data_IF_771918812493
#
_entry.id   IF_771918812493
#
_cell.length_a   1.000
_cell.length_b   1.000
_cell.length_c   1.000
_cell.angle_alpha   90.00
_cell.angle_beta   90.00
_cell.angle_gamma   90.00
#
_symmetry.space_group_name_H-M   'P 1'
#
loop_
_entity.id
_entity.type
_entity.pdbx_description
1 polymer ?
#
# COMPACT_ATOMS: atom_id res chain seq x y z
N UNK A 1 -7.93 14.65 9.52
CA UNK A 1 -8.63 14.69 8.76
C UNK A 1 -9.96 14.17 8.64
N UNK A 2 -10.97 14.76 8.07
CA UNK A 2 -12.43 13.37 7.65
C UNK A 2 -12.73 13.47 6.76
N UNK A 3 -13.03 12.16 6.73
CA UNK A 3 -13.45 11.61 5.29
C UNK A 3 -14.74 11.29 5.48
N UNK A 4 -15.97 11.23 4.09
CA UNK A 4 -16.71 10.66 4.28
C UNK A 4 -17.02 9.40 3.84
N UNK A 5 -18.26 8.32 3.53
CA UNK A 5 -18.16 6.59 3.45
C UNK A 5 -17.41 6.44 2.35
N UNK A 6 -17.70 7.42 1.14
CA UNK A 6 -17.73 7.36 -0.58
C UNK A 6 -15.97 7.52 -0.54
N UNK A 7 -15.30 7.93 -0.05
CA UNK A 7 -13.89 8.16 0.04
C UNK A 7 -12.91 7.26 -0.54
N UNK A 8 -11.79 7.68 -1.04
CA UNK A 8 -10.32 6.70 -0.69
C UNK A 8 -9.55 7.62 0.21
N UNK A 9 -8.61 6.55 1.27
CA UNK A 9 -7.57 7.29 2.06
C UNK A 9 -6.31 6.16 1.74
N UNK A 10 -5.24 7.09 1.33
CA UNK A 10 -4.42 5.98 1.05
C UNK A 10 -3.15 6.68 1.65
N UNK A 11 -2.30 5.64 1.97
CA UNK A 11 -1.02 6.44 2.73
C UNK A 11 -0.10 5.66 2.37
N UNK A 12 1.30 6.69 1.95
CA UNK A 12 2.44 6.12 1.25
C UNK A 12 3.97 5.77 2.58
N UNK A 13 4.22 4.59 2.92
CA UNK A 13 5.49 4.34 3.02
C UNK A 13 6.64 4.02 2.85
N UNK A 14 7.76 4.19 2.62
CA UNK A 14 9.15 3.35 2.87
C UNK A 14 9.32 2.12 3.57
N UNK A 15 9.45 1.05 3.74
CA UNK A 15 9.56 0.03 4.77
C UNK A 15 11.71 0.05 5.22
N UNK A 16 11.35 -0.13 6.27
CA UNK A 16 13.26 -0.26 6.71
C UNK A 16 13.26 -1.44 7.75
N UNK A 17 14.51 -1.92 7.36
CA UNK A 17 15.12 -3.16 7.64
C UNK A 17 17.06 -3.09 7.92
N UNK A 18 17.14 -3.47 9.41
CA UNK A 18 18.32 -3.59 10.01
C UNK A 18 19.12 -4.83 8.42
N UNK A 19 18.79 -5.68 8.10
CA UNK A 19 18.78 -6.55 7.48
C UNK A 19 19.01 -5.83 5.66
N UNK A 20 19.63 -5.96 4.63
CA UNK A 20 19.42 -5.07 3.68
C UNK A 20 19.04 -5.94 3.05
N UNK A 21 18.83 -7.09 3.08
CA UNK A 21 18.82 -8.15 1.71
C UNK A 21 16.86 -8.11 2.41
N UNK A 22 16.23 -7.40 3.16
CA UNK A 22 14.45 -7.47 2.91
C UNK A 22 14.35 -6.79 1.75
N UNK A 23 13.58 -7.47 1.52
CA UNK A 23 12.96 -6.71 0.22
C UNK A 23 11.28 -6.99 -0.37
N UNK A 24 10.65 -5.93 -1.14
CA UNK A 24 9.43 -6.13 -1.52
C UNK A 24 7.98 -4.88 -0.80
N UNK A 25 6.81 -4.69 -1.36
CA UNK A 25 6.06 -4.46 -1.05
C UNK A 25 5.18 -4.91 -0.23
N UNK A 26 4.01 -4.21 0.84
CA UNK A 26 3.26 -4.71 1.74
C UNK A 26 2.43 -3.81 1.85
N UNK A 27 1.08 -4.54 1.56
CA UNK A 27 -0.13 -3.51 1.81
C UNK A 27 -0.45 -3.96 2.99
N UNK A 28 -1.53 -2.59 3.75
CA UNK A 28 -2.10 -2.86 5.45
C UNK A 28 -3.16 -1.93 4.91
N UNK A 29 -4.20 -3.00 5.55
CA UNK A 29 -5.74 -2.35 6.14
C UNK A 29 -6.32 -3.03 7.27
N UNK A 30 -6.85 -2.34 7.94
CA UNK A 30 -7.70 -2.30 9.51
C UNK A 30 -8.04 -3.64 9.72
N UNK A 31 -7.90 -3.93 10.84
CA UNK A 31 -8.72 -5.38 11.77
C UNK A 31 -9.93 -5.10 10.79
N UNK A 32 -10.93 -4.25 11.24
CA UNK A 32 -12.12 -4.40 11.04
C UNK A 32 -12.40 -4.14 9.25
N UNK A 33 -11.51 -4.82 8.27
CA UNK A 33 -11.82 -4.28 7.02
C UNK A 33 -13.01 -4.87 6.28
N UNK A 34 -13.35 -4.07 5.04
CA UNK A 34 -14.44 -4.41 4.67
C UNK A 34 -14.17 -5.18 2.90
N UNK A 35 -14.78 -5.10 2.59
CA UNK A 35 -14.30 -6.15 0.62
C UNK A 35 -13.28 -5.05 0.22
N UNK A 36 -14.16 -3.89 0.23
CA UNK A 36 -13.55 -2.67 -0.69
C UNK A 36 -11.99 -2.21 0.02
N UNK A 37 -12.00 -2.21 1.51
CA UNK A 37 -10.96 -2.42 1.51
C UNK A 37 -9.71 -3.85 1.32
N UNK A 38 -9.86 -4.47 1.37
CA UNK A 38 -9.31 -5.74 0.82
C UNK A 38 -9.05 -5.82 -0.51
N UNK A 39 -10.00 -5.51 -1.37
CA UNK A 39 -9.58 -5.71 -2.83
C UNK A 39 -9.06 -4.24 -3.32
N UNK A 40 -9.09 -3.06 -2.99
CA UNK A 40 -8.19 -1.94 -3.19
C UNK A 40 -6.56 -2.48 -2.57
N UNK A 41 -6.38 -2.66 -1.25
CA UNK A 41 -5.00 -3.02 -1.31
C UNK A 41 -4.60 -4.10 -1.82
N UNK A 42 -5.54 -5.20 -2.33
CA UNK A 42 -4.88 -6.53 -3.19
C UNK A 42 -4.15 -5.83 -4.31
N UNK A 43 -5.01 -5.00 -4.88
CA UNK A 43 -4.55 -4.68 -6.50
C UNK A 43 -3.29 -3.18 -6.20
N UNK A 44 -3.52 -2.45 -5.45
CA UNK A 44 -2.35 -1.72 -4.95
C UNK A 44 -1.11 -2.44 -4.66
N UNK A 45 -1.09 -3.52 -3.95
CA UNK A 45 0.16 -4.48 -3.55
C UNK A 45 0.65 -5.16 -4.91
N UNK A 46 -0.22 -5.87 -5.84
CA UNK A 46 -0.04 -6.06 -6.78
C UNK A 46 0.40 -5.21 -7.97
N UNK A 47 0.16 -4.27 -8.07
CA UNK A 47 0.92 -3.03 -8.91
C UNK A 47 2.23 -2.82 -8.49
N UNK A 48 2.26 -2.33 -7.46
CA UNK A 48 3.46 -1.92 -7.02
C UNK A 48 4.82 -3.59 -7.70
N UNK A 49 4.52 -4.75 -6.70
CA UNK A 49 5.04 -5.58 -7.16
C UNK A 49 5.50 -5.59 -8.62
N UNK A 50 4.43 -5.79 -9.18
CA UNK A 50 4.83 -6.29 -10.97
C UNK A 50 5.40 -4.79 -11.77
N UNK A 51 5.23 -3.68 -11.19
CA UNK A 51 5.65 -2.38 -12.05
C UNK A 51 7.77 -2.27 -11.48
N UNK A 52 7.63 -2.58 -10.30
CA UNK A 52 9.28 -2.16 -9.45
C UNK A 52 9.91 -3.65 -10.02
N UNK A 53 9.23 -4.78 -10.04
CA UNK A 53 9.24 -6.37 -10.23
C UNK A 53 10.55 -6.47 -9.00
N UNK A 54 9.59 -5.98 -7.57
CA UNK A 54 10.02 -6.99 -6.05
C UNK A 54 9.09 -7.48 -5.92
N UNK A 55 9.38 -8.62 -4.64
CA UNK A 55 8.95 -9.38 -3.79
C UNK A 55 7.33 -8.81 -3.53
N UNK A 56 6.40 -9.72 -3.53
CA UNK A 56 5.00 -8.85 -3.37
C UNK A 56 4.97 -9.56 -2.10
N UNK A 57 4.76 -8.78 -0.61
CA UNK A 57 4.95 -9.57 0.49
C UNK A 57 3.23 -9.84 1.08
N UNK A 58 2.13 -9.32 0.34
CA UNK A 58 0.67 -9.03 0.57
C UNK A 58 0.12 -8.32 1.14
N UNK A 59 -1.10 -8.80 1.59
CA UNK A 59 -2.04 -7.76 1.91
C UNK A 59 -2.10 -8.24 3.96
N UNK A 60 -1.61 -7.42 4.59
CA UNK A 60 -1.91 -8.15 6.05
C UNK A 60 -2.52 -6.93 6.83
N UNK A 61 -3.34 -7.56 8.05
CA UNK A 61 -3.91 -6.57 8.77
C UNK A 61 -3.19 -5.87 9.40
N UNK A 62 -3.78 -4.61 10.30
CA UNK A 62 -2.43 -3.82 11.40
C UNK A 62 -2.32 -4.68 12.37
N UNK A 63 -3.00 -5.63 13.12
CA UNK A 63 -2.63 -6.28 13.55
C UNK A 63 -0.95 -7.29 13.65
N UNK A 64 -0.96 -7.93 11.76
CA UNK A 64 -0.05 -8.59 11.87
C UNK A 64 0.79 -7.78 11.86
N UNK A 65 0.78 -6.43 11.51
CA UNK A 65 1.79 -5.37 11.13
C UNK A 65 2.74 -5.29 12.40
N UNK A 66 3.83 -4.72 12.41
CA UNK A 66 4.65 -4.46 13.30
C UNK A 66 4.87 -2.92 13.79
N UNK A 67 3.81 -2.19 13.21
CA UNK A 67 3.15 -0.55 13.25
C UNK A 67 2.09 -0.94 14.23
N UNK A 68 1.49 -1.83 14.43
CA UNK A 68 0.21 -2.08 15.09
C UNK A 68 -0.97 -0.99 14.96
N UNK A 69 -1.51 -0.60 15.76
CA UNK A 69 -2.85 0.12 15.70
C UNK A 69 -2.48 1.62 14.99
N UNK A 70 -2.77 1.48 14.17
CA UNK A 70 -3.05 2.54 13.04
C UNK A 70 -4.32 3.78 13.21
N UNK A 71 -3.91 5.00 13.59
CA UNK A 71 -5.02 5.73 13.25
C UNK A 71 -5.73 6.08 11.79
N UNK A 72 -5.03 6.07 10.93
CA UNK A 72 -5.57 6.09 9.39
C UNK A 72 -6.39 4.93 9.43
N UNK A 73 -6.63 3.76 9.82
CA UNK A 73 -7.44 2.98 9.56
C UNK A 73 -9.07 3.44 10.66
N UNK A 74 -8.90 4.06 11.29
CA UNK A 74 -9.94 5.09 11.48
C UNK A 74 -10.97 5.77 10.82
N UNK A 75 -10.56 6.10 10.06
CA UNK A 75 -11.06 6.94 8.94
C UNK A 75 -11.57 6.43 7.97
N UNK A 76 -13.36 6.77 7.63
CA UNK A 76 -14.49 6.31 6.90
C UNK A 76 -13.84 6.08 5.39
N UNK A 77 -14.26 5.44 4.80
CA UNK A 77 -13.89 5.21 3.07
C UNK A 77 -13.20 3.59 3.13
N UNK A 78 -12.97 3.81 1.74
CA UNK A 78 -11.78 2.75 1.75
C UNK A 78 -10.28 3.25 2.03
N UNK A 79 -9.59 2.55 2.82
CA UNK A 79 -8.66 2.85 3.50
C UNK A 79 -7.76 1.61 3.04
N UNK A 80 -6.17 2.28 2.52
CA UNK A 80 -4.80 1.21 2.95
C UNK A 80 -3.77 2.18 3.20
N UNK A 81 -3.11 1.60 3.86
CA UNK A 81 -1.32 2.16 3.92
C UNK A 81 -0.43 0.90 3.05
N UNK A 82 0.15 1.85 2.35
CA UNK A 82 0.84 1.27 1.66
C UNK A 82 2.51 1.13 1.38
N UNK A 83 3.27 0.33 1.75
CA UNK A 83 4.25 0.32 2.03
C UNK A 83 5.31 -0.06 0.59
N UNK A 84 5.30 0.58 -0.40
CA UNK A 84 6.18 0.80 -1.48
C UNK A 84 7.26 -0.31 -1.81
N UNK A 85 7.93 -0.40 -0.98
CA UNK A 85 9.55 -1.04 -0.90
C UNK A 85 10.60 -0.91 0.03
N UNK A 86 11.44 -1.68 0.32
CA UNK A 86 12.37 -1.29 1.42
C UNK A 86 13.51 0.11 1.06
N UNK A 87 13.22 0.79 1.97
CA UNK A 87 14.39 2.00 2.04
C UNK A 87 16.22 1.49 2.28
N UNK A 88 16.03 0.39 2.92
CA UNK A 88 17.34 0.02 3.14
C UNK A 88 17.89 -1.52 2.18
N UNK A 89 16.85 -1.35 0.96
CA UNK A 89 17.58 -2.51 0.14
C UNK A 89 17.78 -1.86 -0.89
N UNK A 90 19.27 -1.68 -1.15
CA UNK A 90 19.68 -1.03 -2.92
C UNK A 90 18.70 -1.58 -4.39
N UNK A 91 18.39 -2.50 -4.21
CA UNK A 91 17.77 -2.85 -5.66
C UNK A 91 16.44 -2.30 -5.76
N UNK A 92 15.38 -2.29 -4.25
CA UNK A 92 14.11 -1.91 -4.19
C UNK A 92 13.84 -0.93 -4.66
N UNK A 93 15.12 0.23 -4.10
CA UNK A 93 15.29 1.31 -4.31
C UNK A 93 16.19 1.91 -6.07
N UNK A 94 16.63 1.31 -6.61
CA UNK A 94 16.74 1.65 -7.77
C UNK A 94 15.62 1.19 -8.62
N UNK A 95 14.63 0.45 -8.36
CA UNK A 95 13.77 -0.43 -8.99
C UNK A 95 13.03 0.91 -8.83
N UNK A 96 12.16 1.48 -7.66
CA UNK A 96 11.57 2.79 -7.46
C UNK A 96 11.95 3.68 -8.27
N UNK A 97 13.13 3.99 -8.24
CA UNK A 97 14.01 5.10 -9.10
C UNK A 97 13.34 5.01 -10.84
N UNK A 98 13.53 3.88 -10.78
CA UNK A 98 13.43 3.69 -12.33
C UNK A 98 12.21 3.32 -12.86
N UNK A 99 11.04 3.34 -12.12
CA UNK A 99 9.90 2.70 -12.73
C UNK A 99 8.90 3.90 -11.83
N UNK A 100 9.39 5.17 -10.84
CA UNK A 100 8.17 5.76 -10.15
C UNK A 100 6.91 6.28 -10.72
N UNK A 101 7.73 6.73 -12.02
CA UNK A 101 6.23 7.38 -12.98
C UNK A 101 5.22 6.62 -13.24
N UNK A 102 5.66 5.52 -13.65
CA UNK A 102 4.58 4.62 -14.21
C UNK A 102 3.89 4.09 -13.16
N UNK A 103 4.64 3.76 -11.77
CA UNK A 103 3.97 3.50 -10.55
C UNK A 103 2.82 4.27 -10.01
N UNK A 104 3.00 5.77 -10.22
CA UNK A 104 1.97 6.74 -9.83
C UNK A 104 1.05 6.79 -10.76
N UNK A 105 1.32 6.50 -11.90
CA UNK A 105 -0.05 5.97 -12.98
C UNK A 105 -0.95 5.16 -12.46
N UNK A 106 -0.77 3.85 -12.53
CA UNK A 106 -1.44 3.01 -12.02
C UNK A 106 -2.04 3.04 -11.19
N UNK A 107 -1.42 3.68 -10.30
CA UNK A 107 -2.24 3.94 -8.81
C UNK A 107 -3.00 4.76 -8.67
N UNK A 108 -2.77 5.84 -9.83
CA UNK A 108 -3.82 6.97 -9.59
C UNK A 108 -5.04 5.85 -10.53
N UNK A 109 -5.16 5.25 -11.44
CA UNK A 109 -5.74 4.19 -11.79
C UNK A 109 -6.78 3.61 -11.01
N UNK A 110 -6.05 3.20 -10.04
CA UNK A 110 -6.78 2.19 -9.00
C UNK A 110 -7.63 3.35 -7.88
N UNK A 111 -7.18 4.26 -7.48
CA UNK A 111 -7.80 5.34 -6.57
C UNK A 111 -8.71 5.20 -7.23
N UNK A 112 -8.64 6.29 -8.60
CA UNK A 112 -10.19 7.00 -9.63
C UNK A 112 -11.14 5.73 -9.38
N UNK A 113 -10.39 4.47 -10.08
CA UNK A 113 -11.63 2.93 -10.37
C UNK A 113 -12.30 3.25 -8.49
N UNK A 114 -11.88 3.37 -7.24
CA UNK A 114 -12.45 2.93 -6.30
C UNK A 114 -13.13 3.98 -5.77
N UNK A 115 -12.66 5.13 -6.02
CA UNK A 115 -13.35 6.43 -5.66
C UNK A 115 -15.03 6.33 -6.38
N UNK A 116 -14.85 6.02 -7.43
CA UNK A 116 -15.99 5.45 -8.14
C UNK A 116 -17.11 4.23 -7.29
N UNK A 117 -16.61 3.36 -7.01
CA UNK A 117 -16.74 2.19 -6.64
C UNK A 117 -17.53 2.65 -5.32
N UNK A 118 -17.13 3.37 -4.26
CA UNK A 118 -17.36 3.80 -3.14
C UNK A 118 -18.60 4.75 -2.95
#
# INVERSE_FOLDING_TARGET
>A
IKTGSGSVVLEFHFDASENPKATGTTALIGDDFDRLDKSFGQELVNAVSNILKIKNRGLISEKQSARGRLGLMREQGTVCLLELCFISNKEDMANYELYKHELASAIAEIVYKYENLA
#
